data_IF_637109034354
#
_entry.id   IF_637109034354
#
_cell.length_a   1.000
_cell.length_b   1.000
_cell.length_c   1.000
_cell.angle_alpha   90.00
_cell.angle_beta   90.00
_cell.angle_gamma   90.00
#
_symmetry.space_group_name_H-M   'P 1'
#
loop_
_entity.id
_entity.type
_entity.pdbx_description
1 polymer ?
#
# COMPACT_ATOMS: atom_id res chain seq x y z
N UNK A 1 -21.81 -0.79 3.88
CA UNK A 1 -20.61 -1.00 4.97
C UNK A 1 -20.35 -2.13 5.97
N UNK A 2 -21.10 -2.82 6.27
CA UNK A 2 -20.36 -4.46 6.11
C UNK A 2 -19.68 -4.64 5.33
N UNK A 3 -19.77 -5.19 4.13
CA UNK A 3 -18.91 -5.62 2.81
C UNK A 3 -17.78 -5.17 2.86
N UNK A 4 -17.30 -3.86 3.36
CA UNK A 4 -15.83 -3.21 3.43
C UNK A 4 -15.14 -4.29 4.64
N UNK A 5 -15.58 -4.47 5.69
CA UNK A 5 -15.45 -5.04 6.69
C UNK A 5 -14.76 -6.90 6.65
N UNK A 6 -14.95 -7.15 5.75
CA UNK A 6 -15.25 -8.56 5.39
C UNK A 6 -13.51 -9.01 4.84
N UNK A 7 -13.28 -7.85 3.76
CA UNK A 7 -12.28 -7.58 3.40
C UNK A 7 -10.56 -8.10 3.81
N UNK A 8 -10.51 -7.96 4.87
CA UNK A 8 -9.63 -7.95 5.71
C UNK A 8 -8.95 -10.09 5.94
N UNK A 9 -10.23 -10.56 5.87
CA UNK A 9 -9.65 -12.29 5.49
C UNK A 9 -9.45 -12.77 4.30
N UNK A 10 -9.77 -11.81 3.08
CA UNK A 10 -9.57 -12.76 1.68
C UNK A 10 -7.98 -12.41 1.22
N UNK A 11 -6.80 -12.33 1.98
CA UNK A 11 -5.60 -11.79 1.79
C UNK A 11 -4.54 -12.67 2.43
N UNK A 12 -4.17 -13.67 1.87
CA UNK A 12 -3.33 -14.56 2.52
C UNK A 12 -2.06 -13.83 2.92
N UNK A 13 -1.65 -13.99 4.18
CA UNK A 13 -0.59 -13.65 4.90
C UNK A 13 0.70 -14.72 5.06
N UNK A 14 0.76 -15.52 3.42
CA UNK A 14 1.76 -16.93 3.62
C UNK A 14 3.11 -16.09 3.32
N UNK A 15 3.15 -14.87 2.37
CA UNK A 15 4.41 -14.28 1.92
C UNK A 15 4.95 -13.37 2.53
N UNK A 16 4.44 -12.76 4.07
CA UNK A 16 4.83 -11.84 4.88
C UNK A 16 6.30 -11.99 5.11
N UNK A 17 6.53 -13.20 5.87
CA UNK A 17 8.17 -13.76 6.34
C UNK A 17 8.88 -13.45 5.51
N UNK A 18 8.93 -13.50 4.63
CA UNK A 18 9.99 -13.26 3.25
C UNK A 18 10.33 -11.95 2.88
N UNK A 19 9.18 -10.80 2.90
CA UNK A 19 9.19 -9.70 2.80
C UNK A 19 9.94 -9.27 3.89
N UNK A 20 10.20 -9.43 5.29
CA UNK A 20 10.19 -8.95 6.46
C UNK A 20 12.14 -9.44 6.37
N UNK A 21 12.22 -10.84 5.75
CA UNK A 21 13.67 -11.02 5.81
C UNK A 21 14.38 -11.00 4.90
N UNK A 22 13.51 -10.14 4.06
CA UNK A 22 14.54 -9.30 3.02
C UNK A 22 14.96 -8.11 2.74
N UNK A 23 13.49 -7.48 3.49
CA UNK A 23 13.89 -5.95 4.41
C UNK A 23 15.26 -6.32 5.55
N UNK A 24 15.31 -7.47 6.20
CA UNK A 24 16.36 -7.29 6.98
C UNK A 24 17.79 -7.75 6.70
N UNK A 25 18.03 -8.10 5.50
CA UNK A 25 18.92 -8.48 4.97
C UNK A 25 19.56 -7.71 4.26
N UNK A 26 18.89 -6.21 3.53
CA UNK A 26 19.43 -5.16 2.59
C UNK A 26 19.51 -4.20 3.51
N UNK A 27 19.48 -4.28 4.76
CA UNK A 27 19.67 -2.90 6.11
C UNK A 27 20.92 -3.39 6.04
N UNK A 28 22.40 -3.44 5.43
CA UNK A 28 23.68 -3.11 6.07
C UNK A 28 24.13 -2.16 6.06
N UNK A 29 24.81 -1.79 7.31
CA UNK A 29 24.90 0.41 6.91
C UNK A 29 26.48 -0.05 6.39
N UNK A 30 26.21 1.11 5.53
CA UNK A 30 27.61 1.59 4.67
C UNK A 30 27.93 3.04 5.65
N UNK A 31 29.19 2.48 6.33
CA UNK A 31 29.91 3.48 7.21
C UNK A 31 29.77 4.94 6.84
N UNK A 32 28.79 5.95 7.28
CA UNK A 32 28.92 7.07 7.81
C UNK A 32 29.63 7.52 9.08
N UNK A 33 30.29 8.85 9.09
CA UNK A 33 30.77 9.53 9.87
C UNK A 33 29.82 9.83 11.26
N UNK A 34 30.07 9.23 12.37
CA UNK A 34 29.84 9.62 14.23
C UNK A 34 28.16 10.34 13.91
N UNK A 35 27.31 9.37 14.77
CA UNK A 35 26.38 9.98 15.84
C UNK A 35 26.81 9.18 17.20
N UNK A 36 26.76 9.25 18.22
CA UNK A 36 27.06 9.04 19.43
C UNK A 36 26.27 7.87 19.65
N UNK A 37 25.62 6.92 18.86
CA UNK A 37 24.58 5.73 18.85
C UNK A 37 25.65 4.60 17.86
N UNK A 38 25.88 3.44 18.31
CA UNK A 38 26.40 2.17 17.77
C UNK A 38 25.90 1.88 16.40
N UNK A 39 26.03 1.58 15.36
CA UNK A 39 25.23 0.51 14.03
C UNK A 39 24.07 0.04 13.90
N UNK A 40 24.34 -0.94 15.14
CA UNK A 40 23.22 -1.94 15.82
C UNK A 40 22.58 -1.42 16.35
N UNK A 41 22.78 -0.13 17.23
CA UNK A 41 21.85 0.27 18.02
C UNK A 41 20.58 1.42 17.02
N UNK A 42 21.17 1.86 16.11
CA UNK A 42 20.52 2.35 15.28
C UNK A 42 19.51 1.86 14.29
N UNK A 43 19.89 0.50 13.95
CA UNK A 43 19.06 -0.63 13.12
C UNK A 43 18.43 -0.40 14.29
N UNK A 44 18.36 -1.30 15.52
CA UNK A 44 17.54 -1.85 16.06
C UNK A 44 16.56 -0.77 16.32
N UNK A 45 16.85 0.69 16.51
CA UNK A 45 15.95 1.40 16.67
C UNK A 45 14.77 1.39 15.72
N UNK A 46 15.50 1.73 14.72
CA UNK A 46 15.02 1.78 13.52
C UNK A 46 13.24 0.58 13.35
N UNK A 47 14.62 -0.73 13.44
CA UNK A 47 13.05 -1.51 13.43
C UNK A 47 12.27 -1.88 14.45
N UNK A 48 12.24 -1.48 15.32
CA UNK A 48 10.82 -1.45 16.81
C UNK A 48 10.78 -0.21 16.08
N UNK A 49 10.59 0.71 15.46
CA UNK A 49 9.81 1.87 14.81
C UNK A 49 9.25 1.73 13.77
N UNK A 50 9.56 0.88 12.87
CA UNK A 50 9.15 0.97 11.43
C UNK A 50 8.87 -0.36 10.90
N UNK A 51 8.80 -1.41 11.78
CA UNK A 51 8.35 -3.11 11.42
C UNK A 51 7.10 -3.80 11.48
N UNK A 52 6.63 -2.67 12.60
CA UNK A 52 5.34 -2.68 12.85
C UNK A 52 4.10 -2.15 11.84
N UNK A 53 4.72 -1.35 10.80
CA UNK A 53 3.97 -0.51 9.83
C UNK A 53 4.04 -1.29 8.31
N UNK A 54 5.27 -2.67 8.80
CA UNK A 54 5.12 -3.44 7.23
C UNK A 54 4.07 -3.70 6.19
N UNK A 55 3.14 -4.20 7.30
CA UNK A 55 1.68 -4.20 6.77
C UNK A 55 0.99 -2.99 6.27
N UNK A 56 0.91 -2.29 6.80
CA UNK A 56 0.36 -0.88 5.84
C UNK A 56 0.55 -0.55 5.06
N UNK A 57 2.16 -0.80 4.69
CA UNK A 57 3.28 -0.30 3.81
C UNK A 57 2.91 -0.72 2.32
N UNK A 58 3.19 -2.26 2.71
CA UNK A 58 3.00 -3.21 1.55
C UNK A 58 1.62 -3.52 1.36
N UNK A 59 0.01 -3.14 2.12
CA UNK A 59 -1.29 -2.84 1.54
C UNK A 59 -0.98 -1.77 0.61
N UNK A 60 -0.40 -0.36 0.87
CA UNK A 60 -0.63 0.89 0.09
C UNK A 60 -0.39 0.58 -1.21
N UNK A 61 1.27 0.03 -1.09
CA UNK A 61 2.15 -0.43 -2.36
C UNK A 61 1.41 -1.27 -3.81
N UNK A 62 1.06 -2.25 -2.89
CA UNK A 62 -0.31 -3.11 -3.55
C UNK A 62 -1.11 -2.70 -4.56
N UNK A 63 -2.04 -1.78 -3.30
CA UNK A 63 -3.69 -0.85 -4.12
C UNK A 63 -3.03 0.29 -5.07
N UNK A 64 -2.07 0.70 -5.10
CA UNK A 64 -1.34 1.65 -5.61
C UNK A 64 -1.01 1.02 -7.49
N UNK A 65 -0.05 0.32 -7.44
CA UNK A 65 0.94 -0.78 -8.27
C UNK A 65 -0.03 -1.76 -8.91
N UNK A 66 -0.97 -2.33 -8.05
CA UNK A 66 -1.64 -3.76 -8.76
C UNK A 66 -1.27 -5.07 -9.21
N UNK A 67 0.30 -5.03 -8.87
CA UNK A 67 1.31 -5.85 -8.96
C UNK A 67 2.14 -6.08 -7.45
N UNK A 68 2.04 -7.49 -7.53
CA UNK A 68 2.40 -8.04 -6.03
C UNK A 68 4.06 -7.71 -6.13
N UNK A 69 4.87 -8.08 -7.30
CA UNK A 69 6.07 -8.23 -7.25
C UNK A 69 6.87 -6.14 -7.32
N UNK A 70 5.73 -5.76 -8.16
CA UNK A 70 6.18 -3.86 -8.10
C UNK A 70 5.83 -3.29 -6.42
N UNK A 71 5.16 -3.81 -5.74
CA UNK A 71 4.33 -4.09 -4.71
C UNK A 71 5.83 -3.70 -3.65
N UNK A 72 5.92 -5.20 -3.85
CA UNK A 72 7.18 -5.82 -2.62
C UNK A 72 8.39 -5.06 -3.10
N UNK A 73 8.72 -4.66 -4.21
CA UNK A 73 10.29 -3.95 -4.63
C UNK A 73 10.38 -2.45 -4.23
N UNK A 74 8.93 -1.57 -4.07
CA UNK A 74 8.30 -0.87 -3.91
C UNK A 74 9.05 -0.42 -2.04
N UNK A 75 7.76 -1.37 -1.40
CA UNK A 75 8.03 -1.18 0.29
C UNK A 75 9.86 -1.48 0.17
N UNK A 76 10.75 -2.55 -0.19
CA UNK A 76 11.84 -2.96 0.02
C UNK A 76 12.79 -1.04 -0.10
N UNK A 77 12.79 -0.65 -1.25
CA UNK A 77 13.02 0.68 -1.62
C UNK A 77 12.85 2.13 -0.47
N UNK A 78 11.45 1.56 -0.33
CA UNK A 78 10.86 2.51 0.64
C UNK A 78 11.50 2.76 2.15
N UNK A 79 11.39 1.36 2.94
CA UNK A 79 12.20 1.01 4.14
C UNK A 79 14.16 1.61 3.66
N UNK A 80 14.41 0.97 2.34
CA UNK A 80 16.06 1.68 2.49
C UNK A 80 16.39 2.77 2.77
N UNK A 81 15.29 3.74 1.79
CA UNK A 81 15.29 5.44 2.27
C UNK A 81 14.78 6.24 3.60
N UNK A 82 13.81 5.04 3.96
CA UNK A 82 13.40 5.50 5.70
C UNK A 82 14.96 5.66 6.60
N UNK A 83 15.17 4.49 6.23
CA UNK A 83 16.35 3.93 7.06
C UNK A 83 17.40 4.83 7.31
N UNK A 84 17.88 5.29 5.34
CA UNK A 84 18.91 6.30 5.28
C UNK A 84 18.87 7.61 5.90
N UNK A 85 17.04 8.04 6.11
CA UNK A 85 16.24 9.60 6.25
C UNK A 85 16.19 9.44 8.38
N UNK A 86 16.55 7.93 8.48
CA UNK A 86 15.71 7.76 10.24
C UNK A 86 16.60 8.80 10.78
N UNK A 87 17.81 9.11 11.15
CA UNK A 87 18.80 9.95 12.13
C UNK A 87 17.35 11.34 11.75
N UNK A 88 16.93 11.84 11.13
CA UNK A 88 16.46 12.94 10.72
C UNK A 88 14.73 12.66 11.16
N UNK A 89 14.17 11.75 11.84
CA UNK A 89 13.32 11.31 11.97
C UNK A 89 12.83 11.71 13.61
N UNK A 90 12.57 12.80 13.80
CA UNK A 90 12.07 13.62 15.45
C UNK A 90 10.90 13.71 15.34
N UNK A 91 9.84 12.75 14.47
CA UNK A 91 8.43 12.73 14.87
C UNK A 91 7.77 11.68 15.47
N UNK A 92 6.69 12.00 16.02
CA UNK A 92 5.64 11.20 17.46
C UNK A 92 5.20 9.80 16.09
N UNK A 93 4.75 10.03 14.88
CA UNK A 93 4.04 8.99 13.85
C UNK A 93 4.35 8.76 13.05
N UNK A 94 5.64 7.25 13.28
CA UNK A 94 6.14 6.50 12.23
C UNK A 94 5.75 6.03 11.40
N UNK A 95 4.53 5.64 11.42
CA UNK A 95 3.31 5.28 10.30
C UNK A 95 3.02 6.18 9.00
N UNK A 96 2.82 7.12 9.81
CA UNK A 96 2.48 8.27 8.89
C UNK A 96 3.76 8.48 7.91
N UNK A 97 5.08 8.54 8.36
CA UNK A 97 5.91 9.25 7.75
C UNK A 97 6.81 8.00 6.82
N UNK A 98 5.93 6.74 6.88
CA UNK A 98 6.95 5.69 6.64
C UNK A 98 5.75 5.86 5.05
N UNK A 99 4.58 6.14 5.57
CA UNK A 99 3.61 5.52 3.92
C UNK A 99 3.81 6.75 3.21
N UNK A 100 4.03 8.22 4.02
CA UNK A 100 4.86 9.24 2.90
C UNK A 100 5.62 8.42 1.70
N UNK A 101 6.60 7.75 2.15
CA UNK A 101 7.88 7.42 1.76
C UNK A 101 7.48 6.50 0.78
N UNK A 102 6.25 5.72 1.29
CA UNK A 102 5.83 4.06 0.35
C UNK A 102 5.38 4.76 -0.38
N UNK A 103 4.39 5.64 -0.31
CA UNK A 103 3.08 6.28 -1.58
C UNK A 103 4.06 7.17 -2.31
N UNK A 104 5.34 7.89 -2.03
CA UNK A 104 6.02 8.69 -3.12
C UNK A 104 6.79 7.77 -3.75
N UNK A 105 7.14 6.52 -3.31
CA UNK A 105 7.75 5.63 -4.11
C UNK A 105 6.84 4.51 -5.57
N UNK A 106 6.12 4.48 -4.78
CA UNK A 106 4.69 3.84 -5.62
C UNK A 106 4.59 5.06 -6.69
N UNK A 107 4.47 6.18 -6.30
CA UNK A 107 4.19 7.62 -7.66
C UNK A 107 5.09 7.21 -8.83
N UNK A 108 6.48 7.26 -8.01
CA UNK A 108 7.51 7.43 -8.85
C UNK A 108 7.84 6.31 -9.73
N UNK A 109 7.53 4.86 -9.23
CA UNK A 109 7.06 4.58 -10.70
C UNK A 109 6.37 3.76 -11.21
N UNK A 110 4.54 4.45 -11.04
CA UNK A 110 3.74 4.72 -11.54
C UNK A 110 4.20 5.48 -13.16
N UNK A 111 4.66 6.61 -12.95
CA UNK A 111 4.87 7.79 -13.61
C UNK A 111 6.02 7.46 -14.52
N UNK A 112 6.89 6.12 -14.12
CA UNK A 112 8.20 5.71 -14.90
C UNK A 112 7.04 4.84 -15.61
N UNK A 113 6.92 4.04 -15.35
CA UNK A 113 6.00 2.71 -16.24
C UNK A 113 5.09 3.41 -16.96
N UNK A 114 4.51 4.53 -16.83
CA UNK A 114 3.26 5.90 -18.01
C UNK A 114 4.49 5.84 -19.08
N UNK A 115 5.40 6.41 -18.57
CA UNK A 115 6.37 7.60 -19.84
C UNK A 115 6.89 6.09 -21.02
N UNK A 116 7.10 4.92 -19.89
CA UNK A 116 7.74 3.68 -20.84
C UNK A 116 6.16 3.13 -21.73
N UNK A 117 5.46 3.59 -21.71
CA UNK A 117 4.16 2.88 -21.91
C UNK A 117 3.71 3.48 -22.92
N UNK A 118 4.33 4.89 -23.11
CA UNK A 118 3.90 5.83 -24.15
C UNK A 118 5.03 5.86 -25.36
N UNK A 119 5.99 5.42 -24.87
CA UNK A 119 7.32 4.77 -26.14
C UNK A 119 7.12 3.64 -26.65
N UNK A 120 5.93 2.50 -25.88
CA UNK A 120 6.66 1.02 -26.33
C UNK A 120 4.57 0.68 -26.31
N UNK A 121 3.92 1.39 -27.48
CA UNK A 121 2.21 0.45 -27.39
C UNK A 121 2.82 -1.16 -27.95
N UNK A 122 2.63 -1.59 -26.96
CA UNK A 122 2.15 -2.93 -26.77
C UNK A 122 1.27 -3.50 -25.22
N UNK A 123 0.24 -4.12 -25.44
CA UNK A 123 -0.54 -4.67 -24.56
C UNK A 123 0.08 -5.52 -23.92
N UNK A 124 -0.24 -5.46 -22.64
CA UNK A 124 0.18 -6.66 -21.55
C UNK A 124 -1.08 -6.72 -20.69
N UNK A 125 -2.19 -7.57 -20.89
CA UNK A 125 -3.17 -8.04 -20.13
C UNK A 125 -2.10 -8.42 -18.63
N UNK A 126 -2.31 -7.52 -17.80
CA UNK A 126 -1.70 -8.28 -16.59
C UNK A 126 -2.97 -9.38 -15.57
N UNK A 127 -2.78 -10.39 -15.78
CA UNK A 127 -3.40 -11.59 -14.74
C UNK A 127 -2.96 -11.60 -13.66
N UNK A 128 -3.51 -11.19 -12.76
CA UNK A 128 -3.26 -11.39 -11.54
C UNK A 128 -3.85 -12.75 -11.13
N UNK A 129 -2.56 -14.00 -10.85
CA UNK A 129 -3.53 -15.02 -10.26
C UNK A 129 -3.45 -15.33 -8.97
N UNK A 130 -4.92 -15.64 -8.44
CA UNK A 130 -5.70 -15.74 -6.98
C UNK A 130 -4.76 -17.26 -6.39
N UNK A 131 -4.39 -17.49 -5.75
CA UNK A 131 -4.33 -18.74 -4.97
C UNK A 131 -5.60 -19.25 -3.56
N UNK A 132 -6.09 -20.63 -4.23
CA UNK A 132 -7.11 -20.72 -3.30
C UNK A 132 -6.96 -21.86 -2.98
N UNK A 133 -7.36 -21.45 -1.30
CA UNK A 133 -8.17 -22.62 -0.42
C UNK A 133 -8.77 -22.31 0.62
N UNK A 134 -9.86 -22.66 0.68
CA UNK A 134 -10.98 -23.10 2.03
C UNK A 134 -12.30 -22.89 2.03
N UNK A 135 -12.76 -24.21 1.96
CA UNK A 135 -14.13 -25.13 2.70
C UNK A 135 -15.40 -23.90 2.12
N UNK A 136 -16.68 -24.70 1.39
CA UNK A 136 -16.63 -24.53 0.15
C UNK A 136 -18.26 -23.51 -0.31
N UNK A 137 -19.32 -23.06 0.63
CA UNK A 137 -20.34 -22.50 0.34
C UNK A 137 -20.48 -21.14 1.08
N UNK A 138 -20.18 -21.17 2.42
CA UNK A 138 -20.31 -19.66 3.03
C UNK A 138 -18.97 -18.74 2.44
N UNK A 139 -17.85 -18.98 2.26
CA UNK A 139 -17.10 -18.82 1.56
C UNK A 139 -17.05 -17.89 0.48
N UNK A 140 -17.60 -18.97 -0.61
CA UNK A 140 -17.61 -18.89 -1.41
C UNK A 140 -18.63 -17.56 -1.90
N UNK A 141 -19.78 -17.41 -1.03
CA UNK A 141 -20.08 -16.02 -1.02
C UNK A 141 -19.72 -14.64 -0.88
N UNK A 142 -18.48 -14.80 0.07
CA UNK A 142 -17.72 -13.74 0.90
C UNK A 142 -16.36 -13.57 -0.25
N UNK A 143 -16.11 -14.71 -0.85
CA UNK A 143 -15.04 -14.99 -1.44
C UNK A 143 -15.69 -13.84 -3.09
N UNK A 144 -16.41 -14.09 -3.13
CA UNK A 144 -17.15 -13.19 -4.69
C UNK A 144 -17.19 -12.13 -4.44
N UNK A 145 -18.17 -11.46 -2.94
CA UNK A 145 -17.68 -10.14 -2.74
C UNK A 145 -16.41 -9.29 -2.61
N UNK A 146 -15.84 -9.99 -2.39
CA UNK A 146 -14.11 -9.62 -2.27
C UNK A 146 -13.21 -9.94 -3.40
N UNK A 147 -13.34 -10.10 -4.16
CA UNK A 147 -13.37 -9.89 -5.40
C UNK A 147 -14.35 -8.93 -6.26
N UNK A 148 -15.25 -9.12 -6.26
CA UNK A 148 -16.07 -8.40 -6.85
C UNK A 148 -15.60 -6.38 -6.35
N UNK A 149 -15.00 -6.25 -4.84
CA UNK A 149 -14.76 -4.68 -4.31
C UNK A 149 -13.33 -4.93 -5.01
N UNK A 150 -12.72 -5.88 -5.37
CA UNK A 150 -10.82 -5.75 -5.57
C UNK A 150 -10.83 -5.36 -7.10
N UNK A 151 -12.18 -5.47 -7.88
CA UNK A 151 -11.99 -5.25 -9.41
C UNK A 151 -12.68 -4.28 -9.06
N UNK A 152 -13.92 -3.68 -8.83
CA UNK A 152 -14.19 -2.39 -8.48
C UNK A 152 -13.38 -1.22 -8.16
N UNK A 153 -12.37 -1.36 -7.41
CA UNK A 153 -11.14 -1.02 -6.87
C UNK A 153 -10.07 -0.74 -7.77
N UNK A 154 -9.70 -2.20 -8.67
CA UNK A 154 -9.06 -1.58 -9.55
C UNK A 154 -9.64 -0.55 -11.08
N UNK A 155 -10.50 -0.55 -10.92
CA UNK A 155 -11.25 0.43 -12.21
C UNK A 155 -10.94 1.95 -11.49
N UNK A 156 -10.52 1.99 -10.55
CA UNK A 156 -10.54 3.37 -9.58
C UNK A 156 -9.32 4.50 -10.40
N UNK A 157 -9.15 5.33 -10.20
CA UNK A 157 -7.61 5.85 -10.70
C UNK A 157 -7.09 5.42 -9.16
N UNK A 158 -5.72 5.91 -9.61
CA UNK A 158 -4.67 5.55 -8.69
C UNK A 158 -5.02 6.35 -6.58
N UNK A 159 -5.36 7.45 -7.30
CA UNK A 159 -5.63 8.92 -6.31
C UNK A 159 -6.84 8.55 -5.69
N UNK A 160 -7.70 7.84 -6.08
CA UNK A 160 -9.28 7.80 -5.27
C UNK A 160 -8.65 6.12 -4.26
N UNK A 161 -8.18 5.28 -5.32
CA UNK A 161 -8.19 4.37 -4.86
C UNK A 161 -7.18 4.26 -3.24
N UNK A 162 -6.28 5.20 -3.50
CA UNK A 162 -5.11 5.59 -2.45
C UNK A 162 -5.92 5.92 -1.39
N UNK A 163 -6.91 7.37 -1.31
CA UNK A 163 -7.51 8.09 -0.26
C UNK A 163 -8.71 6.54 0.10
N UNK A 164 -9.34 5.63 -0.50
CA UNK A 164 -9.96 4.79 0.13
C UNK A 164 -9.17 3.65 0.85
N UNK A 165 -7.68 3.24 0.32
CA UNK A 165 -7.22 2.48 1.01
C UNK A 165 -6.67 2.92 2.75
N UNK A 166 -5.98 4.26 2.53
CA UNK A 166 -5.55 4.89 3.67
C UNK A 166 -6.73 5.16 4.80
N UNK A 167 -8.00 5.10 4.45
CA UNK A 167 -9.46 5.58 5.50
C UNK A 167 -9.31 4.34 5.67
N UNK A 168 -10.17 3.76 5.06
CA UNK A 168 -11.23 2.10 5.45
C UNK A 168 -9.72 1.16 5.71
N UNK A 169 -9.09 0.60 5.14
CA UNK A 169 -7.83 -0.48 5.47
C UNK A 169 -7.15 0.20 6.66
N UNK A 170 -6.12 1.40 6.30
CA UNK A 170 -5.35 1.70 7.56
C UNK A 170 -6.34 2.56 8.69
N UNK A 171 -7.66 2.95 8.74
CA UNK A 171 -8.03 3.41 9.81
C UNK A 171 -7.68 4.69 10.07
N UNK A 172 -6.67 5.39 9.29
CA UNK A 172 -6.50 6.76 9.03
C UNK A 172 -7.31 7.94 9.35
N UNK A 173 -7.14 9.31 10.47
CA UNK A 173 -7.77 10.50 10.23
C UNK A 173 -7.74 11.23 8.43
N UNK A 174 -9.05 11.76 8.64
CA UNK A 174 -8.59 13.16 7.48
C UNK A 174 -7.13 14.09 7.53
N UNK A 175 -7.23 14.35 8.70
CA UNK A 175 -5.64 14.91 8.56
C UNK A 175 -4.04 13.98 8.06
N UNK A 176 -4.13 12.89 8.80
CA UNK A 176 -2.94 12.36 8.42
C UNK A 176 -3.33 11.77 6.56
N UNK A 177 -4.36 11.42 6.21
CA UNK A 177 -4.61 11.21 4.90
C UNK A 177 -4.09 12.44 4.04
N UNK A 178 -4.05 13.48 4.66
CA UNK A 178 -3.87 14.84 3.98
C UNK A 178 -2.62 15.07 4.18
N UNK A 179 -1.90 15.17 5.32
CA UNK A 179 -0.61 15.28 5.40
C UNK A 179 0.48 13.63 4.39
N UNK A 180 -0.03 12.17 4.60
CA UNK A 180 0.55 11.51 3.95
C UNK A 180 0.29 11.68 2.22
N UNK A 181 -0.61 11.99 1.79
CA UNK A 181 -0.94 12.02 0.07
C UNK A 181 -0.49 14.21 -0.30
N UNK A 182 0.00 14.78 1.04
CA UNK A 182 -0.21 16.22 0.39
C UNK A 182 -0.44 16.71 -0.34
N UNK A 183 -1.73 16.97 0.53
CA UNK A 183 -3.26 17.40 -0.31
C UNK A 183 -3.95 18.10 0.72
N UNK A 184 -4.99 19.59 0.32
CA UNK A 184 -5.46 19.96 1.23
C UNK A 184 -6.96 19.27 1.93
N UNK A 185 -7.17 19.42 3.14
CA UNK A 185 -8.19 18.28 3.36
C UNK A 185 -9.63 18.65 3.22
N UNK A 186 -9.60 19.55 2.72
CA UNK A 186 -11.00 19.80 1.75
C UNK A 186 -10.76 18.62 0.64
N UNK A 187 -9.51 18.65 -0.38
CA UNK A 187 -9.32 17.31 -1.27
C UNK A 187 -9.59 15.88 -0.72
N UNK A 188 -9.02 15.80 0.09
CA UNK A 188 -9.36 14.61 0.99
C UNK A 188 -10.71 14.18 0.45
N UNK A 189 -11.71 14.95 1.70
CA UNK A 189 -12.82 15.03 1.69
C UNK A 189 -13.67 14.67 0.08
N UNK A 190 -13.58 15.72 -0.76
CA UNK A 190 -13.75 15.49 -1.47
C UNK A 190 -13.69 14.23 -2.78
N UNK A 191 -12.33 13.63 -2.76
CA UNK A 191 -11.73 12.81 -3.41
C UNK A 191 -12.04 11.08 -2.55
N UNK A 192 -12.57 11.68 -1.12
CA UNK A 192 -13.17 10.06 -0.69
C UNK A 192 -14.22 10.34 -1.14
N UNK A 193 -15.61 11.51 -1.33
CA UNK A 193 -16.82 11.18 -1.77
C UNK A 193 -16.80 10.50 -3.02
N UNK A 194 -16.06 11.33 -3.95
CA UNK A 194 -16.25 11.18 -5.68
C UNK A 194 -15.54 9.06 -5.51
N UNK A 195 -14.49 8.99 -4.70
CA UNK A 195 -14.34 7.39 -4.80
C UNK A 195 -15.09 6.72 -4.52
N UNK A 196 -16.02 6.86 -3.15
CA UNK A 196 -17.16 6.35 -3.13
C UNK A 196 -18.32 5.95 -3.86
N UNK A 197 -18.79 7.02 -4.68
CA UNK A 197 -19.39 7.11 -5.76
C UNK A 197 -19.49 6.48 -6.94
N UNK A 198 -18.37 6.68 -7.20
CA UNK A 198 -17.61 5.70 -8.31
C UNK A 198 -17.38 3.78 -7.72
N UNK A 199 -17.36 3.90 -6.40
CA UNK A 199 -17.32 2.27 -5.81
C UNK A 199 -18.68 1.83 -6.04
N UNK A 200 -19.37 2.35 -5.65
CA UNK A 200 -20.83 2.31 -5.63
C UNK A 200 -21.34 2.15 -7.08
N UNK A 201 -21.22 2.92 -7.77
CA UNK A 201 -21.68 2.70 -9.09
C UNK A 201 -20.77 1.71 -10.36
N UNK A 202 -20.19 1.19 -9.81
CA UNK A 202 -19.43 0.10 -10.48
C UNK A 202 -20.23 -1.40 -9.68
N UNK A 203 -20.34 -1.27 -8.54
CA UNK A 203 -20.65 -2.23 -8.28
C UNK A 203 -22.34 -2.65 -8.22
N UNK A 204 -23.10 -1.24 -8.41
CA UNK A 204 -24.42 -1.57 -8.61
C UNK A 204 -24.17 -2.56 -10.31
N UNK A 205 -23.59 -1.61 -10.89
CA UNK A 205 -23.69 -2.26 -12.58
C UNK A 205 -23.06 -3.99 -12.78
N UNK A 206 -22.35 -4.19 -11.82
CA UNK A 206 -22.15 -5.48 -11.68
C UNK A 206 -23.29 -6.57 -10.94
N UNK A 207 -24.09 -6.17 -10.24
CA UNK A 207 -25.03 -6.58 -9.08
C UNK A 207 -26.50 -6.74 -10.16
N UNK A 208 -26.40 -5.83 -11.05
CA UNK A 208 -27.15 -5.68 -12.04
C UNK A 208 -27.52 -6.63 -13.20
N UNK A 209 -26.87 -7.50 -13.67
CA UNK A 209 -26.28 -8.83 -14.22
C UNK A 209 -26.68 -10.10 -13.75
#
# INVERSE_FOLDING_TARGET
MALLLNAEHAFGLEDFESTAKIVKFAIVPKKHEEPDQSPKEELMSFEAAMLPHLDAAHNLARWLLRNEQDAQDVVQEAYLRAFKSFGGFHGSNGRAWLLTIVRNTSYTLLKKNHAVDLTTAFDEEIHGSGDESVSPATILEHAEDAELVKEAMDELPAEFREILVLRHQEGLSYKEIADIAQIPLGTVMSRLARARDKLKEYLAARMSK
#
